data_IF_439496438205
#
_entry.id   IF_439496438205
#
_cell.length_a   1.000
_cell.length_b   1.000
_cell.length_c   1.000
_cell.angle_alpha   90.00
_cell.angle_beta   90.00
_cell.angle_gamma   90.00
#
_symmetry.space_group_name_H-M   'P 1'
#
loop_
_entity.id
_entity.type
_entity.pdbx_description
1 polymer ?
#
# COMPACT_ATOMS: atom_id res chain seq x y z
N UNK A 1 12.15 0.40 -19.39
CA UNK A 1 10.99 -0.79 -18.66
C UNK A 1 11.68 -1.32 -17.95
N UNK A 2 12.01 -2.49 -18.88
CA UNK A 2 12.60 -4.01 -18.44
C UNK A 2 13.39 -3.57 -17.51
N UNK A 3 14.51 -2.97 -17.14
CA UNK A 3 15.54 -3.05 -16.00
C UNK A 3 14.47 -2.61 -14.56
N UNK A 4 13.51 -2.33 -14.69
CA UNK A 4 12.95 -1.47 -13.38
C UNK A 4 12.13 -2.53 -12.95
N UNK A 5 11.65 -3.57 -13.98
CA UNK A 5 10.92 -5.02 -13.68
C UNK A 5 11.44 -6.02 -13.45
N UNK A 6 13.05 -6.03 -14.13
CA UNK A 6 13.93 -7.06 -13.37
C UNK A 6 14.27 -6.75 -12.04
N UNK A 7 14.92 -5.41 -11.63
CA UNK A 7 14.73 -5.09 -10.10
C UNK A 7 13.66 -5.78 -9.17
N UNK A 8 12.09 -5.16 -10.22
CA UNK A 8 11.35 -5.60 -9.15
C UNK A 8 10.95 -7.41 -8.88
N UNK A 9 11.64 -8.10 -9.80
CA UNK A 9 11.50 -9.31 -9.06
C UNK A 9 12.24 -9.99 -8.81
N UNK A 10 13.66 -9.00 -8.50
CA UNK A 10 15.30 -9.44 -7.52
C UNK A 10 14.31 -8.92 -6.53
N UNK A 11 13.42 -8.30 -6.26
CA UNK A 11 13.23 -7.84 -4.97
C UNK A 11 12.62 -8.54 -4.26
N UNK A 12 11.79 -9.57 -4.81
CA UNK A 12 10.78 -10.59 -4.32
C UNK A 12 10.99 -11.46 -3.48
N UNK A 13 12.33 -12.26 -4.05
CA UNK A 13 12.91 -13.24 -3.53
C UNK A 13 13.69 -12.78 -2.31
N UNK A 14 14.36 -11.44 -2.05
CA UNK A 14 15.23 -11.10 -0.98
C UNK A 14 14.47 -11.75 0.10
N UNK A 15 15.06 -11.69 1.35
CA UNK A 15 14.51 -11.27 2.65
C UNK A 15 14.07 -10.85 3.30
N UNK A 16 13.48 -10.66 3.99
CA UNK A 16 12.39 -9.16 4.67
C UNK A 16 13.61 -8.11 4.80
N UNK A 17 14.43 -8.64 5.97
CA UNK A 17 15.78 -7.63 6.08
C UNK A 17 16.46 -7.23 5.13
N UNK A 18 16.82 -7.31 4.45
CA UNK A 18 16.82 -7.23 3.06
C UNK A 18 16.38 -6.00 2.29
N UNK A 19 15.41 -6.73 2.01
CA UNK A 19 14.09 -5.66 1.76
C UNK A 19 14.08 -4.37 2.16
N UNK A 20 13.81 -4.36 3.54
CA UNK A 20 14.65 -3.14 4.54
C UNK A 20 15.71 -2.18 4.64
N UNK A 21 16.64 -2.73 4.35
CA UNK A 21 17.66 -2.05 3.80
C UNK A 21 17.57 -1.60 2.37
N UNK A 22 17.44 -2.38 1.81
CA UNK A 22 16.94 -1.44 0.34
C UNK A 22 15.71 -0.11 0.03
N UNK A 23 14.86 -0.44 0.75
CA UNK A 23 13.79 0.19 1.10
C UNK A 23 14.52 1.67 1.44
N UNK A 24 15.29 1.52 2.66
CA UNK A 24 16.32 2.52 3.36
C UNK A 24 17.00 3.39 2.50
N UNK A 25 17.52 1.90 1.40
CA UNK A 25 18.49 2.94 0.33
C UNK A 25 18.25 3.60 -0.82
N UNK A 26 16.91 3.59 -1.02
CA UNK A 26 15.87 3.86 -1.89
C UNK A 26 15.64 5.03 -1.72
N UNK A 27 14.98 5.07 -0.65
CA UNK A 27 14.41 5.94 0.54
C UNK A 27 15.54 7.33 0.55
N UNK A 28 17.20 6.83 0.66
CA UNK A 28 17.63 7.99 0.89
C UNK A 28 18.30 8.46 -0.46
N UNK A 29 18.69 7.27 -1.55
CA UNK A 29 18.45 8.16 -2.71
C UNK A 29 17.34 9.01 -3.53
N UNK A 30 16.14 8.45 -3.14
CA UNK A 30 15.02 10.08 -3.94
C UNK A 30 14.85 10.85 -2.89
N UNK A 31 15.57 10.92 -1.85
CA UNK A 31 15.50 12.50 -0.67
C UNK A 31 16.68 13.10 -1.37
N UNK A 32 18.13 12.68 -1.85
CA UNK A 32 19.03 13.20 -2.50
C UNK A 32 18.86 13.74 -3.74
N UNK A 33 18.33 13.34 -4.61
CA UNK A 33 18.18 13.27 -6.00
C UNK A 33 17.31 13.47 -6.49
N UNK A 34 15.73 13.27 -5.81
CA UNK A 34 14.55 13.36 -6.24
C UNK A 34 14.06 13.12 -7.40
N UNK A 35 15.31 12.16 -8.07
CA UNK A 35 15.34 11.49 -9.52
C UNK A 35 13.89 10.63 -9.57
N UNK A 36 13.30 10.47 -10.88
CA UNK A 36 12.29 9.63 -11.56
C UNK A 36 12.63 8.20 -11.29
N UNK A 37 13.24 8.09 -11.48
CA UNK A 37 13.94 6.80 -11.10
C UNK A 37 13.90 5.90 -9.31
N UNK A 38 14.18 6.94 -8.81
CA UNK A 38 14.28 6.75 -7.70
C UNK A 38 13.06 6.82 -6.81
N UNK A 39 12.10 7.53 -7.62
CA UNK A 39 10.73 7.70 -7.21
C UNK A 39 10.02 6.42 -7.39
N UNK A 40 10.33 5.90 -8.79
CA UNK A 40 9.25 4.73 -8.78
C UNK A 40 10.09 3.19 -8.52
N UNK A 41 11.24 3.34 -8.15
CA UNK A 41 11.66 2.33 -7.52
C UNK A 41 11.17 2.25 -6.30
N UNK A 42 10.65 3.35 -5.37
CA UNK A 42 10.68 3.42 -4.52
C UNK A 42 9.28 2.77 -3.91
N UNK A 43 8.15 3.53 -4.99
CA UNK A 43 6.90 2.97 -5.54
C UNK A 43 6.83 1.89 -5.15
N UNK A 44 7.66 1.28 -5.92
CA UNK A 44 7.88 -0.32 -5.81
C UNK A 44 8.15 -1.29 -4.82
N UNK A 45 8.76 -0.71 -4.29
CA UNK A 45 9.36 -1.29 -3.06
C UNK A 45 8.19 -1.27 -1.58
N UNK A 46 7.32 0.30 -2.02
CA UNK A 46 6.07 0.11 -0.94
C UNK A 46 4.62 -0.51 -1.04
N UNK A 47 4.95 -1.14 -2.87
CA UNK A 47 4.27 -2.04 -2.89
C UNK A 47 4.12 -3.04 -2.68
N UNK A 48 5.13 -3.72 -2.31
CA UNK A 48 5.45 -5.10 -1.42
C UNK A 48 4.39 -6.01 -0.40
N UNK A 49 3.59 -7.23 -0.88
CA UNK A 49 2.92 -7.29 -0.21
C UNK A 49 3.37 -7.65 1.46
N UNK A 50 2.94 -7.08 2.29
CA UNK A 50 3.51 -8.12 4.06
C UNK A 50 4.56 -6.51 4.34
N UNK A 51 5.21 -5.85 3.39
CA UNK A 51 6.23 -4.93 3.75
C UNK A 51 5.64 -4.21 5.08
N UNK A 52 6.65 -4.13 6.32
CA UNK A 52 6.21 -2.95 7.44
C UNK A 52 6.64 -1.95 7.54
N UNK A 53 6.26 -1.53 5.99
CA UNK A 53 7.27 -0.11 6.25
C UNK A 53 6.07 0.37 5.22
N UNK A 54 4.95 -0.32 4.54
CA UNK A 54 3.82 0.19 3.85
C UNK A 54 2.86 1.28 3.87
N UNK A 55 2.80 2.02 3.62
CA UNK A 55 2.21 3.64 3.40
C UNK A 55 1.44 4.04 2.42
N UNK A 56 0.17 3.35 1.90
CA UNK A 56 -0.50 3.72 0.97
C UNK A 56 -1.10 5.00 0.96
N UNK A 57 -0.76 6.29 2.01
CA UNK A 57 -0.91 7.23 1.78
C UNK A 57 0.18 8.43 0.79
N UNK A 58 1.42 7.26 1.81
CA UNK A 58 2.29 8.30 0.98
C UNK A 58 2.75 7.84 -0.08
N UNK A 59 2.51 6.69 -0.40
CA UNK A 59 2.70 5.89 -1.64
C UNK A 59 1.82 6.55 -3.11
N UNK A 60 0.41 7.48 -2.57
CA UNK A 60 -0.16 7.96 -3.46
C UNK A 60 -0.03 9.20 -3.50
N UNK A 61 0.61 9.91 -3.15
CA UNK A 61 1.36 10.98 -3.36
C UNK A 61 3.11 11.21 -3.95
N UNK A 62 3.50 10.23 -3.30
CA UNK A 62 4.73 9.55 -4.05
C UNK A 62 4.24 9.54 -6.18
N UNK A 63 3.41 8.99 -6.27
CA UNK A 63 3.08 9.00 -7.37
C UNK A 63 2.50 9.67 -8.31
N UNK A 64 1.48 10.05 -7.06
CA UNK A 64 1.10 11.53 -7.79
C UNK A 64 1.97 12.73 -8.38
N UNK A 65 3.02 13.26 -7.40
CA UNK A 65 4.06 13.86 -8.13
C UNK A 65 4.85 12.98 -9.22
N UNK A 66 4.95 11.99 -9.44
CA UNK A 66 5.45 11.54 -10.50
C UNK A 66 5.25 12.30 -12.14
N UNK A 67 6.49 12.91 -12.50
CA UNK A 67 6.20 13.28 -14.12
C UNK A 67 6.13 11.99 -15.45
N UNK A 68 6.36 11.15 -14.49
CA UNK A 68 5.59 9.96 -15.93
C UNK A 68 4.31 9.94 -15.88
N UNK A 69 3.18 10.23 -14.89
CA UNK A 69 2.13 10.63 -14.92
C UNK A 69 1.31 11.66 -15.92
N UNK A 70 2.08 12.76 -16.28
CA UNK A 70 2.26 13.58 -17.29
C UNK A 70 2.25 13.34 -18.18
N UNK A 71 2.77 12.14 -18.75
CA UNK A 71 3.58 11.44 -20.11
C UNK A 71 2.62 11.40 -20.99
N UNK A 72 2.64 10.66 -22.55
CA UNK A 72 1.82 10.18 -23.24
C UNK A 72 1.03 9.21 -22.51
N UNK A 73 -0.35 8.92 -23.06
CA UNK A 73 -1.58 8.11 -22.97
C UNK A 73 -1.01 6.70 -22.68
N UNK A 74 0.03 6.55 -23.90
CA UNK A 74 0.46 5.09 -24.69
C UNK A 74 1.54 4.74 -23.80
N UNK A 75 2.53 5.96 -23.39
CA UNK A 75 3.27 5.72 -22.38
C UNK A 75 3.35 4.33 -21.46
N UNK A 76 4.11 3.53 -21.66
CA UNK A 76 4.29 2.36 -20.75
C UNK A 76 4.81 2.72 -19.25
N UNK A 77 5.29 3.88 -18.87
CA UNK A 77 5.34 4.63 -17.84
C UNK A 77 4.01 5.04 -17.03
N UNK A 78 3.65 5.56 -17.97
CA UNK A 78 2.20 6.63 -17.24
C UNK A 78 1.28 5.27 -17.10
N UNK A 79 1.11 3.78 -17.96
CA UNK A 79 0.41 3.02 -17.91
C UNK A 79 0.87 2.28 -16.42
N UNK A 80 1.99 2.33 -16.02
CA UNK A 80 2.01 1.84 -15.19
C UNK A 80 2.29 2.75 -13.62
N UNK A 81 2.30 3.80 -13.94
CA UNK A 81 2.00 4.90 -12.30
C UNK A 81 0.42 4.73 -12.33
N UNK A 82 -0.45 4.78 -13.35
CA UNK A 82 -1.37 4.46 -13.17
C UNK A 82 -1.79 2.96 -12.55
N UNK A 83 -1.28 1.88 -13.34
CA UNK A 83 -1.62 0.97 -13.14
C UNK A 83 -1.71 0.92 -10.98
N UNK A 84 -0.52 1.31 -10.43
CA UNK A 84 0.13 1.50 -9.41
C UNK A 84 -1.06 2.18 -8.21
N UNK A 85 -1.55 3.02 -8.86
CA UNK A 85 -2.46 4.33 -8.59
C UNK A 85 -3.50 3.03 -8.24
N UNK A 86 -4.37 2.73 -9.08
CA UNK A 86 -5.54 2.20 -8.99
C UNK A 86 -5.57 0.69 -8.09
N UNK A 87 -4.19 -0.30 -8.00
CA UNK A 87 -4.05 -1.40 -7.26
C UNK A 87 -4.00 -0.45 -5.88
N UNK A 88 -3.44 0.71 -5.41
CA UNK A 88 -3.29 1.29 -3.99
C UNK A 88 -4.49 1.62 -3.44
N UNK A 89 -5.60 1.93 -4.45
CA UNK A 89 -6.94 2.80 -4.60
C UNK A 89 -7.53 1.54 -4.28
N UNK A 90 -7.82 0.30 -4.30
CA UNK A 90 -8.34 -0.93 -4.61
C UNK A 90 -7.98 -1.49 -3.21
N UNK A 91 -6.37 -1.21 -2.66
CA UNK A 91 -6.39 -1.99 -1.16
C UNK A 91 -7.18 -0.92 -0.24
N UNK A 92 -6.91 -0.11 -0.49
CA UNK A 92 -7.47 1.38 0.34
C UNK A 92 -9.59 0.85 0.73
N UNK A 93 -9.94 0.48 -0.19
CA UNK A 93 -11.33 0.13 -0.64
C UNK A 93 -11.83 -1.03 0.32
N UNK A 94 -10.80 -2.12 -0.12
CA UNK A 94 -10.82 -3.18 0.80
C UNK A 94 -10.38 -3.10 1.98
N UNK A 95 -9.73 -2.09 2.89
CA UNK A 95 -9.25 -2.14 3.93
C UNK A 95 -10.35 -1.27 4.59
N UNK A 96 -11.19 -0.45 4.26
CA UNK A 96 -12.42 0.47 4.54
C UNK A 96 -13.29 -0.58 4.95
N UNK A 97 -13.79 -1.54 3.81
CA UNK A 97 -14.69 -2.28 4.01
C UNK A 97 -14.41 -3.68 4.97
N UNK A 98 -13.30 -3.85 5.36
CA UNK A 98 -13.32 -5.33 6.22
C UNK A 98 -13.46 -3.61 7.74
N UNK A 99 -12.88 -2.79 7.88
CA UNK A 99 -12.95 -2.04 9.12
C UNK A 99 -14.54 -1.97 9.67
N UNK A 100 -15.47 -1.57 8.16
CA UNK A 100 -16.94 -1.30 8.66
C UNK A 100 -17.27 -2.97 8.99
N UNK A 101 -17.04 -4.02 8.32
CA UNK A 101 -17.74 -5.29 8.56
C UNK A 101 -17.11 -5.29 10.07
N UNK A 102 -15.80 -4.90 11.01
CA UNK A 102 -15.33 -5.30 11.84
C UNK A 102 -16.23 -4.24 13.13
N UNK A 103 -16.76 -2.92 12.43
CA UNK A 103 -17.62 -2.09 13.34
C UNK A 103 -18.78 -2.59 13.37
N UNK A 104 -19.20 -3.46 12.12
CA UNK A 104 -20.81 -4.37 12.62
C UNK A 104 -20.85 -5.24 13.56
N UNK A 105 -19.60 -6.09 13.39
CA UNK A 105 -19.32 -7.24 14.32
C UNK A 105 -19.08 -6.80 15.36
N UNK A 106 -18.74 -5.58 16.21
CA UNK A 106 -18.46 -5.44 17.30
C UNK A 106 -19.32 -4.66 18.01
N UNK A 107 -20.93 -3.90 17.16
CA UNK A 107 -22.15 -3.67 17.52
C UNK A 107 -22.87 -5.17 17.63
N UNK A 108 -22.76 -6.05 17.01
CA UNK A 108 -23.68 -6.96 17.39
C UNK A 108 -23.59 -7.38 18.29
N UNK A 109 -21.70 -8.13 19.01
CA UNK A 109 -21.29 -8.53 20.26
C UNK A 109 -21.67 -7.42 21.19
N UNK A 110 -21.86 -6.22 20.90
CA UNK A 110 -22.25 -5.50 22.43
C UNK A 110 -23.58 -5.38 22.46
N UNK A 111 -24.85 -5.43 21.54
CA UNK A 111 -26.10 -6.10 21.58
C UNK A 111 -26.37 -6.68 22.55
N UNK A 112 -25.55 -8.17 21.86
CA UNK A 112 -25.94 -9.22 22.48
C UNK A 112 -25.47 -9.76 24.12
N UNK A 113 -24.06 -8.53 23.99
CA UNK A 113 -23.87 -8.48 25.89
C UNK A 113 -25.06 -7.62 26.62
N UNK A 114 -25.42 -6.64 25.84
CA UNK A 114 -26.70 -6.10 26.33
C UNK A 114 -27.96 -6.54 26.70
N UNK A 115 -28.36 -7.51 25.93
CA UNK A 115 -29.62 -8.49 25.81
C UNK A 115 -29.35 -9.67 27.14
N UNK A 116 -28.20 -10.15 27.04
CA UNK A 116 -27.64 -11.25 28.39
C UNK A 116 -27.66 -10.31 29.65
N UNK A 117 -26.96 -9.50 29.57
CA UNK A 117 -27.67 -8.05 31.27
C UNK A 117 -28.70 -8.02 31.55
N UNK A 118 -29.43 -7.54 30.53
CA UNK A 118 -30.99 -7.59 30.21
C UNK A 118 -32.06 -8.86 30.72
N UNK A 119 -31.51 -10.12 31.41
CA UNK A 119 -32.67 -11.31 31.15
C UNK A 119 -32.09 -11.30 33.00
N UNK A 120 -33.44 -10.99 33.95
CA UNK A 120 -34.00 -11.24 35.02
C UNK A 120 -33.46 -12.87 34.88
N UNK A 121 -32.25 -12.95 36.38
CA UNK A 121 -32.85 -14.20 36.58
C UNK A 121 -33.68 -14.42 37.70
N UNK A 122 -35.39 -14.96 37.01
CA UNK A 122 -36.28 -15.75 37.44
C UNK A 122 -35.76 -16.69 38.47
N UNK A 123 -35.91 -15.93 40.03
CA UNK A 123 -35.65 -17.13 41.09
C UNK A 123 -36.97 -17.47 41.09
#
# INVERSE_FOLDING_TARGET
MSALLAYYQGLLDLPAEDLRREYQRTSQSFARDHSELARLRLAMLMNIPGAAWRDDAKLIGLLEGSPSRKAQPDSPRRQFVVFLLKQVAERLREQKRADELQQKLDSILAIERSLRSRQPQRK
#
